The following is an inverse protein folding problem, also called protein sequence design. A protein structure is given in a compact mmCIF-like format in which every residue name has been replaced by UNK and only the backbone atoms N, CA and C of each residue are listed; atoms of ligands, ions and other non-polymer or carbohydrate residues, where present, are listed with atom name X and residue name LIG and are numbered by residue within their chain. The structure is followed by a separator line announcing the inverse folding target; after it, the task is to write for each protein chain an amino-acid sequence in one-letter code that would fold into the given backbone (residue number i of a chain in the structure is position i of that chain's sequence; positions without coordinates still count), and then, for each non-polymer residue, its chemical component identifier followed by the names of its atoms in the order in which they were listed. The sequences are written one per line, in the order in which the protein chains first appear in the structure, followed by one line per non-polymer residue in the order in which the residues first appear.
data_IF_599312276298
#
_entry.id   IF_599312276298
#
_cell.length_a   1.000
_cell.length_b   1.000
_cell.length_c   1.000
_cell.angle_alpha   90.00
_cell.angle_beta   90.00
_cell.angle_gamma   90.00
#
_symmetry.space_group_name_H-M   'P 1'
#
loop_
_entity.id
_entity.type
_entity.pdbx_description
1 polymer ?
#
# COMPACT_ATOMS: atom_id res chain seq x y z
N UNK A 1 12.86 -18.34 5.40
CA UNK A 1 13.59 -17.55 6.08
C UNK A 1 12.02 -16.41 6.99
N UNK A 2 12.83 -16.26 8.00
CA UNK A 2 11.59 -15.09 8.66
C UNK A 2 12.09 -13.78 8.37
N UNK A 3 11.12 -13.22 7.86
CA UNK A 3 11.40 -11.34 7.61
C UNK A 3 11.67 -10.46 8.79
N UNK A 4 12.30 -10.01 8.52
CA UNK A 4 12.74 -9.10 9.67
C UNK A 4 11.65 -8.31 10.37
N UNK A 5 11.34 -7.84 11.18
CA UNK A 5 10.65 -6.49 11.72
C UNK A 5 10.96 -5.27 10.94
N UNK A 6 12.44 -5.00 10.79
CA UNK A 6 12.32 -4.06 9.90
C UNK A 6 11.83 -3.95 8.59
N UNK A 7 12.20 -4.92 7.64
CA UNK A 7 11.62 -5.41 6.75
C UNK A 7 10.22 -5.48 6.66
N UNK A 8 9.68 -5.58 7.45
CA UNK A 8 8.16 -5.89 7.36
C UNK A 8 7.68 -4.48 7.23
N UNK A 9 8.01 -3.37 8.11
CA UNK A 9 7.75 -2.01 7.97
C UNK A 9 8.28 -1.10 6.57
N UNK A 10 9.35 -1.92 6.13
CA UNK A 10 9.72 -1.30 4.84
C UNK A 10 8.64 -1.77 3.65
N UNK A 11 7.73 -2.83 3.61
CA UNK A 11 7.15 -3.45 2.81
C UNK A 11 5.82 -2.77 2.80
N UNK A 12 5.96 -2.46 4.32
CA UNK A 12 4.29 -2.25 4.76
C UNK A 12 4.56 -0.40 3.89
N UNK A 13 5.28 0.46 4.26
CA UNK A 13 5.45 1.43 3.81
C UNK A 13 5.48 1.79 2.34
N UNK A 14 5.78 0.55 1.59
CA UNK A 14 5.60 0.62 0.07
C UNK A 14 4.43 0.07 -0.23
N UNK A 15 3.72 -0.67 0.39
CA UNK A 15 2.43 -0.91 -0.37
C UNK A 15 1.49 -0.09 0.39
N UNK A 16 1.68 1.14 1.10
CA UNK A 16 1.20 2.35 1.39
C UNK A 16 1.43 3.28 0.42
N UNK A 17 2.72 3.14 -0.21
CA UNK A 17 3.02 4.58 -1.23
C UNK A 17 2.23 4.24 -2.39
N UNK A 18 2.50 2.92 -2.88
CA UNK A 18 2.35 2.74 -3.98
C UNK A 18 0.45 2.77 -4.42
N UNK A 19 0.12 2.13 -2.90
CA UNK A 19 -1.33 2.12 -2.90
C UNK A 19 -2.03 3.91 -3.06
N UNK A 20 -1.20 4.64 -2.44
CA UNK A 20 -1.59 5.96 -2.31
C UNK A 20 -1.64 6.80 -4.30
N UNK A 21 -0.74 5.88 -4.83
CA UNK A 21 -0.23 6.53 -6.28
C UNK A 21 -1.57 5.97 -7.27
N UNK A 22 -1.76 4.90 -7.04
CA UNK A 22 -2.99 4.14 -7.44
C UNK A 22 -4.41 4.46 -7.51
N UNK A 23 -4.67 4.94 -6.45
CA UNK A 23 -5.90 5.10 -6.15
C UNK A 23 -6.40 6.26 -6.18
N UNK A 24 -5.22 7.40 -5.91
CA UNK A 24 -5.29 8.87 -7.16
C UNK A 24 -5.89 8.40 -8.44
N UNK A 25 -4.70 7.42 -9.23
CA UNK A 25 -4.87 7.80 -10.78
C UNK A 25 -6.37 6.93 -11.23
N UNK A 26 -6.18 6.20 -10.78
CA UNK A 26 -7.87 4.70 -11.37
C UNK A 26 -8.49 4.77 -10.60
N UNK A 27 -8.17 5.48 -9.00
CA UNK A 27 -9.76 5.35 -8.31
C UNK A 27 -9.55 4.52 -7.46
N UNK A 28 -10.56 3.90 -5.93
CA UNK A 28 -10.38 2.99 -5.38
C UNK A 28 -10.84 1.17 -5.78
N UNK A 29 -11.90 1.75 -6.45
CA UNK A 29 -12.54 0.77 -6.89
C UNK A 29 -11.50 0.00 -8.53
N UNK A 30 -10.75 1.11 -9.05
CA UNK A 30 -10.21 0.51 -10.26
C UNK A 30 -8.78 -0.68 -9.50
N UNK A 31 -8.69 -0.53 -8.55
CA UNK A 31 -7.31 -0.95 -8.11
C UNK A 31 -7.36 -2.24 -7.53
N UNK A 32 -7.40 -3.62 -7.57
CA UNK A 32 -7.06 -4.65 -7.16
C UNK A 32 -5.89 -4.71 -6.15
N UNK A 33 -6.60 -5.91 -4.87
CA UNK A 33 -5.34 -6.13 -4.33
C UNK A 33 -3.88 -7.05 -4.81
N UNK A 34 -4.12 -7.65 -5.75
CA UNK A 34 -3.53 -8.57 -6.19
C UNK A 34 -2.47 -7.62 -6.76
N UNK A 35 -3.13 -6.91 -7.67
CA UNK A 35 -2.42 -5.76 -8.85
C UNK A 35 -1.00 -5.40 -8.27
N UNK A 36 -2.03 -4.58 -7.06
CA UNK A 36 -1.58 -3.92 -6.12
C UNK A 36 -0.34 -4.28 -5.21
N UNK A 37 -0.26 -5.26 -4.93
CA UNK A 37 0.68 -6.05 -4.50
C UNK A 37 1.80 -6.37 -5.40
N UNK A 38 1.30 -6.88 -6.35
CA UNK A 38 2.24 -6.96 -7.81
C UNK A 38 2.81 -5.84 -8.30
N UNK A 39 2.54 -4.30 -7.90
CA UNK A 39 2.91 -3.07 -8.49
C UNK A 39 4.50 -2.69 -7.22
N UNK A 40 3.84 -3.04 -5.74
CA UNK A 40 4.72 -3.02 -4.97
C UNK A 40 5.89 -3.95 -4.62
N UNK A 41 6.31 -4.90 -5.90
CA UNK A 41 6.64 -6.44 -5.65
C UNK A 41 6.61 -7.27 -4.66
N UNK A 42 5.65 -7.15 -4.27
CA UNK A 42 5.11 -8.07 -3.34
C UNK A 42 3.93 -9.52 -3.33
N UNK A 43 4.07 -10.14 -2.73
CA UNK A 43 2.86 -11.45 -3.22
C UNK A 43 1.72 -11.10 -2.52
N UNK A 44 0.32 -11.70 -3.20
CA UNK A 44 -0.88 -10.84 -2.93
C UNK A 44 -1.27 -11.58 -1.38
N UNK A 45 -1.08 -12.73 -1.28
CA UNK A 45 -0.98 -13.19 0.41
C UNK A 45 -0.05 -12.51 1.42
N UNK A 46 1.05 -11.71 0.96
CA UNK A 46 1.29 -10.59 1.98
C UNK A 46 0.67 -9.48 2.48
N UNK A 47 -0.28 -9.14 1.67
CA UNK A 47 -1.09 -8.06 1.75
C UNK A 47 -1.53 -8.11 3.41
N UNK A 48 -2.32 -9.58 3.70
CA UNK A 48 -3.04 -9.75 4.99
C UNK A 48 -1.96 -10.05 6.66
N UNK A 49 -0.64 -9.78 6.10
CA UNK A 49 0.48 -9.76 6.87
C UNK A 49 0.19 -8.17 7.73
N UNK A 50 -0.36 -7.21 7.01
CA UNK A 50 -0.43 -5.45 6.65
C UNK A 50 -1.37 -5.24 7.21
N UNK A 51 -2.65 -5.47 6.32
CA UNK A 51 -3.91 -4.87 6.45
C UNK A 51 -4.87 -5.78 6.34
N UNK A 52 -6.18 -5.60 7.26
CA UNK A 52 -7.48 -6.86 7.26
C UNK A 52 -7.85 -6.09 5.85
N UNK A 53 -8.11 -5.16 5.45
CA UNK A 53 -8.76 -5.06 4.02
C UNK A 53 -8.66 -4.29 3.58
N UNK A 54 -8.80 -3.73 1.88
CA UNK A 54 -8.28 -2.95 1.03
C UNK A 54 -8.48 -1.37 1.83
N UNK A 55 -9.88 -1.31 2.13
CA UNK A 55 -10.34 -0.25 2.83
C UNK A 55 -9.30 0.67 4.36
N UNK A 56 -8.78 -0.37 4.83
CA UNK A 56 -7.71 -0.06 6.22
C UNK A 56 -6.42 0.47 5.35
N UNK A 57 -6.19 -0.20 4.12
CA UNK A 57 -4.98 0.36 3.64
C UNK A 57 -6.09 1.75 2.44
N UNK A 58 -6.68 1.90 2.48
CA UNK A 58 -7.38 3.55 2.13
C UNK A 58 -6.84 4.38 3.05
N UNK A 59 -7.25 4.22 4.14
CA UNK A 59 -7.13 5.48 5.58
C UNK A 59 -5.69 5.55 5.19
N UNK A 60 -4.92 4.74 4.99
CA UNK A 60 -3.35 5.23 5.13
C UNK A 60 -2.86 5.69 4.03
N UNK A 61 -2.71 4.96 2.74
CA UNK A 61 -3.12 5.61 1.78
C UNK A 61 -3.48 7.32 1.59
N UNK A 62 -4.59 7.57 2.09
CA UNK A 62 -4.93 8.99 1.87
C UNK A 62 -4.59 9.73 3.14
N UNK A 63 -3.64 9.58 4.10
CA UNK A 63 -2.84 10.32 4.82
C UNK A 63 -1.33 9.98 4.08
N UNK A 64 -0.79 9.58 3.59
CA UNK A 64 0.19 9.66 2.75
C UNK A 64 0.16 10.61 1.46
N UNK A 65 -1.09 10.19 1.09
CA UNK A 65 -0.52 11.66 -0.14
C UNK A 65 -0.91 12.87 0.29
N UNK A 66 -1.45 13.14 1.23
CA UNK A 66 -1.68 14.54 1.73
C UNK A 66 -0.75 14.92 2.20
N UNK A 67 0.37 14.08 2.99
CA UNK A 67 1.63 14.71 3.41
C UNK A 67 2.40 14.72 2.43
N UNK A 68 2.47 14.16 1.54
CA UNK A 68 3.59 14.16 -0.37
C UNK A 68 2.96 15.59 -0.99
N UNK A 69 1.60 15.65 -0.82
CA UNK A 69 0.88 16.98 -2.04
C UNK A 69 1.24 18.53 -1.22
N UNK A 70 1.59 18.22 0.02
CA UNK A 70 1.69 19.48 1.28
C UNK A 70 3.48 19.82 0.45
N UNK A 71 4.00 18.94 0.16
CA UNK A 71 5.33 19.41 -0.58
C UNK A 71 6.10 19.65 -1.70
N UNK A 72 4.75 20.00 -2.19
CA UNK A 72 4.67 20.38 -3.48
C UNK A 72 4.36 21.67 -3.79
#
# INVERSE_FOLDING_TARGET
MKVSKEQVRENRMRIVETASELFRERGYDGVGVAELMSAAGLTHGGFYKHFGSKADLLSEAMHCGFTRSAER
#
